data_IF_922604674987
#
_entry.id   IF_922604674987
#
_cell.length_a   1.000
_cell.length_b   1.000
_cell.length_c   1.000
_cell.angle_alpha   90.00
_cell.angle_beta   90.00
_cell.angle_gamma   90.00
#
_symmetry.space_group_name_H-M   'P 1'
#
loop_
_entity.id
_entity.type
_entity.pdbx_description
1 polymer ?
#
# COMPACT_ATOMS: atom_id res chain seq x y z
N UNK A 1 -52.38 -71.45 -0.32
CA UNK A 1 -51.45 -70.78 0.23
C UNK A 1 -50.80 -70.09 -0.49
N UNK A 2 -51.12 -69.88 -2.30
CA UNK A 2 -49.96 -68.80 -3.01
C UNK A 2 -50.78 -67.70 -3.17
N UNK A 3 -52.08 -67.79 -2.80
CA UNK A 3 -52.51 -66.13 -2.71
C UNK A 3 -52.24 -65.40 -1.77
N UNK A 4 -51.85 -66.21 -0.76
CA UNK A 4 -51.15 -64.91 0.53
C UNK A 4 -50.06 -64.13 0.40
N UNK A 5 -49.23 -65.33 -0.36
CA UNK A 5 -47.80 -64.80 -0.66
C UNK A 5 -47.45 -63.40 -1.32
N UNK A 6 -48.56 -63.68 -2.47
CA UNK A 6 -48.21 -62.54 -3.28
C UNK A 6 -49.14 -60.82 -2.92
N UNK A 7 -49.99 -61.47 -1.68
CA UNK A 7 -50.40 -60.12 -0.72
C UNK A 7 -49.34 -59.45 -0.09
N UNK A 8 -48.31 -60.63 0.77
CA UNK A 8 -47.11 -60.40 1.80
C UNK A 8 -46.28 -58.96 0.55
N UNK A 9 -45.83 -59.97 -0.34
CA UNK A 9 -45.51 -59.16 -1.49
C UNK A 9 -45.51 -57.99 -1.84
N UNK A 10 -46.88 -57.59 -2.56
CA UNK A 10 -47.21 -56.58 -2.71
C UNK A 10 -47.58 -55.45 -1.30
N UNK A 11 -47.60 -55.84 0.01
CA UNK A 11 -47.38 -55.17 0.79
C UNK A 11 -45.75 -54.39 0.81
N UNK A 12 -45.04 -55.57 1.00
CA UNK A 12 -43.73 -55.07 1.45
C UNK A 12 -42.84 -54.37 0.24
N UNK A 13 -43.03 -54.41 -1.05
CA UNK A 13 -42.95 -53.44 -2.25
C UNK A 13 -43.69 -51.62 -1.70
N UNK A 14 -45.18 -52.02 -0.97
CA UNK A 14 -45.48 -50.44 -0.96
C UNK A 14 -44.57 -50.15 0.30
N UNK A 15 -44.05 -50.72 1.44
CA UNK A 15 -43.06 -50.33 2.63
C UNK A 15 -42.10 -49.65 1.90
N UNK A 16 -41.46 -50.58 0.91
CA UNK A 16 -40.07 -50.17 0.18
C UNK A 16 -40.33 -48.62 -0.45
N UNK A 17 -41.53 -48.46 -1.34
CA UNK A 17 -41.56 -47.12 -2.38
C UNK A 17 -41.92 -46.14 -1.19
N UNK A 18 -42.62 -46.32 -0.16
CA UNK A 18 -42.99 -45.31 1.15
C UNK A 18 -41.59 -44.84 1.77
N UNK A 19 -40.62 -45.88 2.01
CA UNK A 19 -39.38 -45.30 3.10
C UNK A 19 -38.74 -45.07 1.68
N UNK A 20 -38.79 -44.77 0.49
CA UNK A 20 -37.61 -44.34 -0.73
C UNK A 20 -37.84 -43.20 -0.80
N UNK A 21 -39.11 -42.92 -0.69
CA UNK A 21 -39.94 -41.55 -0.85
C UNK A 21 -39.67 -40.72 0.62
N UNK A 22 -39.49 -40.81 1.41
CA UNK A 22 -39.35 -40.80 2.93
C UNK A 22 -37.60 -40.41 3.09
N UNK A 23 -36.80 -41.11 2.22
CA UNK A 23 -35.40 -41.11 2.24
C UNK A 23 -34.88 -39.75 1.45
N UNK A 24 -35.78 -39.64 -0.11
CA UNK A 24 -35.72 -38.55 -0.96
C UNK A 24 -35.99 -37.37 -0.44
N UNK A 25 -37.07 -37.16 0.42
CA UNK A 25 -37.71 -36.01 1.07
C UNK A 25 -36.36 -35.76 1.88
N UNK A 26 -35.66 -36.39 2.91
CA UNK A 26 -34.68 -36.17 3.30
C UNK A 26 -33.47 -35.67 2.74
N UNK A 27 -33.22 -36.24 1.60
CA UNK A 27 -32.13 -35.73 1.02
C UNK A 27 -32.01 -34.46 0.41
N UNK A 28 -33.25 -34.50 -0.20
CA UNK A 28 -34.18 -32.75 -1.01
C UNK A 28 -33.72 -31.81 0.36
N UNK A 29 -33.83 -31.61 1.44
CA UNK A 29 -34.01 -30.90 2.22
C UNK A 29 -32.53 -30.61 2.90
N UNK A 30 -31.61 -31.66 3.16
CA UNK A 30 -30.04 -31.70 3.52
C UNK A 30 -29.52 -30.78 2.14
N UNK A 31 -30.17 -31.28 0.90
CA UNK A 31 -29.45 -30.75 -0.68
C UNK A 31 -29.99 -29.05 -0.54
N UNK A 32 -30.77 -28.90 -0.24
CA UNK A 32 -31.00 -26.89 0.20
C UNK A 32 -30.35 -26.23 1.14
N UNK A 33 -30.35 -27.03 2.58
CA UNK A 33 -29.18 -26.44 3.79
C UNK A 33 -27.67 -26.78 3.19
N UNK A 34 -27.16 -27.71 2.45
CA UNK A 34 -26.04 -27.45 2.00
C UNK A 34 -25.42 -26.36 0.30
N UNK A 35 -26.77 -26.38 -0.24
CA UNK A 35 -26.75 -24.84 -1.25
C UNK A 35 -26.72 -23.74 -0.68
N UNK A 36 -27.84 -23.45 0.43
CA UNK A 36 -27.33 -22.18 1.26
C UNK A 36 -26.65 -22.39 2.06
N UNK A 37 -26.05 -23.02 2.79
CA UNK A 37 -24.70 -22.84 3.17
C UNK A 37 -23.26 -22.61 2.33
N UNK A 38 -23.27 -22.97 1.09
CA UNK A 38 -22.03 -22.64 0.45
C UNK A 38 -22.62 -21.47 -0.22
N UNK A 39 -23.83 -20.81 -0.27
CA UNK A 39 -23.78 -19.51 -0.81
C UNK A 39 -23.88 -18.61 0.40
N UNK A 40 -23.64 -18.91 1.63
CA UNK A 40 -23.87 -18.03 2.73
C UNK A 40 -22.08 -18.00 2.71
N UNK A 41 -21.62 -19.15 2.76
CA UNK A 41 -19.70 -18.99 3.03
C UNK A 41 -19.21 -18.36 1.28
N UNK A 42 -19.73 -18.46 0.40
CA UNK A 42 -19.30 -17.85 -0.57
C UNK A 42 -19.48 -16.31 -0.57
N UNK A 43 -20.30 -16.04 -0.12
CA UNK A 43 -20.80 -14.83 0.50
C UNK A 43 -19.63 -13.95 1.30
N UNK A 44 -19.57 -14.84 2.41
CA UNK A 44 -18.86 -14.28 3.11
C UNK A 44 -17.33 -14.48 2.94
N UNK A 45 -16.91 -15.24 2.26
CA UNK A 45 -15.39 -15.32 1.38
C UNK A 45 -14.90 -14.13 0.49
N UNK A 46 -16.58 -13.86 -0.23
CA UNK A 46 -16.26 -12.71 -1.03
C UNK A 46 -15.75 -11.18 -0.17
N UNK A 47 -16.73 -11.47 0.73
CA UNK A 47 -16.73 -9.89 1.68
C UNK A 47 -15.29 -10.51 2.04
N UNK A 48 -14.61 -11.19 2.79
CA UNK A 48 -13.28 -11.16 3.60
C UNK A 48 -12.49 -10.73 2.19
N UNK A 49 -12.37 -11.37 1.16
CA UNK A 49 -11.36 -10.94 -0.25
C UNK A 49 -11.76 -9.73 -0.88
N UNK A 50 -12.54 -8.72 0.05
CA UNK A 50 -12.36 -7.74 -0.30
C UNK A 50 -12.36 -6.77 0.65
N UNK A 51 -12.36 -7.18 1.82
CA UNK A 51 -11.79 -6.61 2.84
C UNK A 51 -10.04 -6.93 3.15
N UNK A 52 -9.82 -7.86 2.50
CA UNK A 52 -8.34 -8.07 2.61
C UNK A 52 -7.75 -6.82 1.27
N UNK A 53 -8.35 -6.66 0.24
CA UNK A 53 -7.76 -6.06 -0.36
C UNK A 53 -7.49 -4.37 -0.39
N UNK A 54 -8.08 -4.11 0.72
CA UNK A 54 -8.03 -2.66 1.52
C UNK A 54 -6.68 -2.31 1.97
N UNK A 55 -6.60 -3.37 3.09
CA UNK A 55 -4.94 -3.56 3.42
C UNK A 55 -3.68 -2.99 2.83
N UNK A 56 -3.64 -3.11 1.55
CA UNK A 56 -2.67 -2.54 0.80
C UNK A 56 -2.93 -1.75 -0.25
N UNK A 57 -4.23 -1.07 0.02
CA UNK A 57 -4.32 0.49 -0.82
C UNK A 57 -3.74 1.33 -0.33
N UNK A 58 -3.02 2.05 -1.36
CA UNK A 58 -2.06 3.15 -0.83
C UNK A 58 -3.29 4.16 -1.45
N UNK A 59 -2.91 5.30 -0.08
CA UNK A 59 -3.82 6.65 -0.25
C UNK A 59 -3.35 7.83 -0.14
N UNK A 60 -3.45 7.97 -1.73
CA UNK A 60 -2.90 9.73 -1.78
C UNK A 60 -3.95 10.63 -2.00
N UNK A 61 -3.06 11.85 -0.97
CA UNK A 61 -4.17 13.13 -1.12
C UNK A 61 -3.12 13.89 -1.27
N UNK A 62 -3.97 14.70 -2.56
CA UNK A 62 -3.35 15.88 -3.16
C UNK A 62 -3.98 16.84 -2.12
N UNK A 63 -3.25 18.32 -1.91
CA UNK A 63 -3.96 19.72 -0.82
C UNK A 63 -3.06 20.36 -1.28
N UNK A 64 -3.93 21.85 -2.51
CA UNK A 64 -3.34 22.79 -2.56
C UNK A 64 -3.20 23.99 -1.40
N UNK A 65 -1.77 23.75 -0.37
CA UNK A 65 -1.54 24.88 0.15
C UNK A 65 -0.47 26.11 -0.06
N UNK A 66 -1.20 27.44 -0.58
CA UNK A 66 -0.25 28.46 -0.83
C UNK A 66 0.99 28.08 -1.88
N UNK A 67 -0.04 27.90 -3.46
CA UNK A 67 0.34 27.79 -4.55
C UNK A 67 1.25 26.34 -4.95
N UNK A 68 1.38 25.61 -3.70
CA UNK A 68 2.47 24.77 -3.95
C UNK A 68 1.74 23.43 -4.05
N UNK A 69 1.44 21.96 -4.17
CA UNK A 69 0.48 21.33 -4.35
C UNK A 69 1.91 20.12 -4.00
N UNK A 70 0.94 19.94 -2.23
CA UNK A 70 1.28 18.89 -1.43
C UNK A 70 0.96 17.37 -1.65
N UNK A 71 1.62 16.48 -1.88
CA UNK A 71 1.12 15.02 -2.31
C UNK A 71 1.44 14.65 -1.19
N UNK A 72 0.42 13.82 0.09
CA UNK A 72 0.55 13.04 0.85
C UNK A 72 0.38 11.70 0.72
N UNK A 73 1.22 10.97 0.86
CA UNK A 73 1.22 9.13 1.06
C UNK A 73 0.91 8.86 2.19
N UNK A 74 -0.64 8.17 2.32
CA UNK A 74 -0.94 7.55 3.62
C UNK A 74 -1.20 5.82 3.32
N UNK A 75 -0.89 5.33 4.34
CA UNK A 75 -1.60 3.52 4.90
C UNK A 75 -1.89 3.32 5.70
N UNK A 76 -3.10 2.89 5.35
CA UNK A 76 -4.32 2.15 6.22
C UNK A 76 -2.83 1.37 7.51
N UNK A 77 -2.92 1.20 9.00
CA UNK A 77 -1.97 0.57 9.93
C UNK A 77 -3.10 -0.47 10.29
N UNK A 78 -4.29 0.54 10.82
CA UNK A 78 -5.52 -0.72 11.41
C UNK A 78 -6.62 0.36 11.11
N UNK A 79 -7.81 -0.44 11.01
CA UNK A 79 -9.75 0.26 10.51
C UNK A 79 -10.21 -0.57 11.57
N UNK A 80 -11.07 0.36 12.36
CA UNK A 80 -12.56 -0.45 12.89
C UNK A 80 -13.81 0.09 12.34
N UNK A 81 -15.37 -0.16 12.55
CA UNK A 81 -16.54 0.41 12.23
C UNK A 81 -16.77 1.61 11.83
N UNK A 82 -15.80 2.49 13.17
CA UNK A 82 -15.52 4.00 12.95
C UNK A 82 -14.82 4.39 13.01
N UNK A 83 -13.55 4.09 13.02
CA UNK A 83 -12.06 4.71 12.79
C UNK A 83 -11.49 3.87 12.10
N UNK A 84 -10.58 4.62 11.12
CA UNK A 84 -9.15 4.07 10.41
C UNK A 84 -8.02 5.19 11.08
N UNK A 85 -6.85 4.07 11.17
CA UNK A 85 -5.20 4.69 11.69
C UNK A 85 -4.94 4.66 10.32
N UNK A 86 -4.13 5.87 9.92
CA UNK A 86 -3.42 5.94 8.45
C UNK A 86 -1.95 6.38 9.27
N UNK A 87 -1.23 5.99 8.98
CA UNK A 87 0.44 6.48 8.93
C UNK A 87 0.78 7.12 7.54
N UNK A 88 0.63 8.30 7.69
CA UNK A 88 1.78 9.51 6.81
C UNK A 88 2.74 8.55 6.15
N UNK A 89 2.85 8.34 5.42
CA UNK A 89 4.63 7.89 4.84
C UNK A 89 5.03 9.12 3.94
N UNK A 90 6.23 10.35 4.91
CA UNK A 90 6.73 11.36 3.73
C UNK A 90 6.87 10.63 3.00
N UNK A 91 6.76 11.03 1.50
CA UNK A 91 7.39 10.92 0.60
C UNK A 91 8.63 11.95 0.94
N UNK A 92 9.51 11.99 1.60
CA UNK A 92 10.84 12.59 1.17
C UNK A 92 10.81 13.23 -0.62
N UNK A 93 10.66 14.60 -0.10
CA UNK A 93 10.17 15.36 -1.90
C UNK A 93 11.77 15.05 -2.41
N UNK A 94 11.32 14.22 -3.16
CA UNK A 94 12.46 14.02 -3.95
C UNK A 94 12.86 15.09 -5.10
N UNK A 95 13.69 16.03 -4.42
CA UNK A 95 14.04 17.11 -4.64
C UNK A 95 14.54 16.81 -6.36
N UNK A 96 14.22 15.97 -7.05
CA UNK A 96 14.59 15.76 -8.37
C UNK A 96 14.44 16.89 -9.57
N UNK A 97 13.64 17.94 -8.61
CA UNK A 97 14.18 19.15 -9.18
C UNK A 97 14.84 20.42 -8.74
N UNK A 98 15.47 20.10 -7.69
CA UNK A 98 15.71 21.35 -6.88
C UNK A 98 16.96 21.00 -7.18
N UNK A 99 17.81 22.23 -7.77
CA UNK A 99 19.00 22.74 -8.17
C UNK A 99 19.79 23.17 -6.53
N UNK A 100 20.65 23.02 -6.54
CA UNK A 100 21.53 24.00 -5.09
C UNK A 100 23.01 24.19 -5.63
N UNK A 101 23.18 25.20 -5.68
CA UNK A 101 24.33 26.38 -6.41
C UNK A 101 25.33 26.19 -5.18
N UNK A 102 26.82 26.27 -5.16
CA UNK A 102 27.66 26.08 -4.32
C UNK A 102 28.47 27.23 -4.32
N UNK A 103 28.77 28.51 -3.00
CA UNK A 103 29.51 29.11 -3.48
C UNK A 103 30.51 29.27 -2.10
N UNK A 104 31.85 29.95 -2.56
CA UNK A 104 32.37 30.36 -0.78
C UNK A 104 32.12 31.39 -0.17
N UNK A 105 31.88 31.60 0.60
CA UNK A 105 31.70 32.45 1.65
C UNK A 105 32.19 32.27 3.16
N UNK A 106 33.42 33.19 3.44
CA UNK A 106 34.01 33.21 4.44
C UNK A 106 35.62 32.29 4.72
N UNK A 107 35.70 31.42 3.48
CA UNK A 107 36.29 30.06 2.93
C UNK A 107 35.71 28.93 3.78
N UNK A 108 34.63 28.94 4.08
CA UNK A 108 34.01 27.91 3.76
C UNK A 108 32.82 27.67 2.17
N UNK A 109 31.98 26.51 2.28
CA UNK A 109 31.42 26.44 1.22
C UNK A 109 30.13 26.40 1.69
N UNK A 110 29.30 27.51 1.13
CA UNK A 110 27.42 27.80 1.50
C UNK A 110 27.24 27.24 0.79
N UNK A 111 25.64 26.52 0.97
CA UNK A 111 25.08 25.98 -0.49
C UNK A 111 23.89 26.70 -0.53
N UNK A 112 23.61 27.37 -2.10
CA UNK A 112 21.65 28.02 -2.19
C UNK A 112 21.10 26.89 -2.95
N UNK A 113 20.03 27.80 -2.57
CA UNK A 113 18.59 27.07 -3.37
C UNK A 113 19.20 27.95 -5.00
N UNK A 114 19.11 27.54 -6.18
CA UNK A 114 18.91 28.19 -7.02
C UNK A 114 17.79 28.74 -7.75
N UNK A 115 16.50 28.05 -7.73
CA UNK A 115 15.12 28.69 -7.52
C UNK A 115 15.17 30.00 -6.88
N UNK A 116 14.85 29.78 -5.42
CA UNK A 116 14.80 31.21 -4.83
C UNK A 116 16.21 32.13 -4.60
N UNK A 117 17.60 31.32 -4.67
CA UNK A 117 18.87 32.37 -5.00
C UNK A 117 19.33 32.62 -3.07
N UNK A 118 18.41 31.97 -2.00
CA UNK A 118 18.53 31.77 -0.95
C UNK A 118 19.36 31.29 0.02
N UNK A 119 19.84 30.96 0.58
CA UNK A 119 20.87 30.51 1.35
C UNK A 119 19.84 29.19 2.26
N UNK A 120 20.30 28.15 1.47
CA UNK A 120 19.96 26.74 2.00
C UNK A 120 20.77 26.41 3.05
N UNK A 121 21.79 26.22 3.38
CA UNK A 121 22.77 25.76 4.03
C UNK A 121 24.05 26.42 4.38
N UNK A 122 24.24 26.36 6.06
CA UNK A 122 26.15 27.38 5.79
C UNK A 122 26.63 26.07 6.11
N UNK A 123 27.57 25.48 5.49
CA UNK A 123 28.76 24.42 5.83
C UNK A 123 29.48 24.80 6.42
N UNK A 124 30.38 24.31 6.96
CA UNK A 124 31.83 24.23 8.11
C UNK A 124 32.83 23.49 7.00
N UNK A 125 32.23 23.30 5.76
CA UNK A 125 33.34 23.02 4.87
C UNK A 125 34.32 23.55 4.31
N UNK A 126 35.69 23.29 4.88
CA UNK A 126 36.68 24.40 3.86
C UNK A 126 36.78 23.97 2.33
N UNK A 127 37.04 25.17 1.81
CA UNK A 127 37.82 25.10 0.19
C UNK A 127 38.69 24.34 0.13
N UNK A 128 39.81 24.37 0.59
CA UNK A 128 41.00 23.59 0.49
C UNK A 128 41.25 22.29 1.06
N UNK A 129 39.60 21.81 1.49
CA UNK A 129 39.62 20.34 1.82
C UNK A 129 38.97 19.68 0.59
N UNK A 130 38.62 20.99 0.05
CA UNK A 130 38.03 19.65 -1.24
C UNK A 130 39.25 19.63 -2.52
N UNK A 131 38.88 18.68 -3.17
CA UNK A 131 40.22 18.28 -4.54
C UNK A 131 40.09 19.62 -5.28
N UNK A 132 41.37 19.41 -5.91
CA UNK A 132 41.66 20.98 -6.57
C UNK A 132 40.61 21.03 -8.05
N UNK A 133 40.03 20.04 -8.63
CA UNK A 133 39.39 20.20 -9.96
C UNK A 133 37.57 20.78 -9.10
N UNK A 134 37.34 20.28 -8.10
CA UNK A 134 36.32 20.90 -7.32
C UNK A 134 36.04 22.46 -6.97
N UNK A 135 37.39 22.28 -6.32
CA UNK A 135 37.56 24.06 -5.69
C UNK A 135 37.54 24.67 -7.17
N UNK A 136 38.16 24.38 -8.49
CA UNK A 136 38.04 24.88 -9.37
C UNK A 136 36.50 24.87 -9.78
N UNK A 137 35.81 24.22 -10.23
CA UNK A 137 34.14 24.06 -10.36
C UNK A 137 33.29 25.32 -9.54
N UNK A 138 33.49 25.16 -7.98
CA UNK A 138 32.88 25.32 -7.22
C UNK A 138 33.36 26.79 -7.04
N UNK A 139 34.50 27.52 -7.37
CA UNK A 139 34.57 28.78 -7.90
C UNK A 139 34.10 29.61 -9.34
N UNK A 140 33.69 28.51 -10.16
CA UNK A 140 33.00 28.44 -11.31
C UNK A 140 31.75 28.18 -11.52
N UNK A 141 31.36 28.76 -10.13
CA UNK A 141 29.43 28.26 -9.77
C UNK A 141 28.77 26.79 -10.36
N UNK A 142 29.53 25.85 -9.18
CA UNK A 142 29.27 24.27 -9.58
C UNK A 142 27.87 24.06 -9.32
N UNK A 143 26.79 23.61 -9.76
CA UNK A 143 25.13 23.48 -9.72
C UNK A 143 25.21 22.10 -9.29
N UNK A 144 24.33 21.27 -8.25
CA UNK A 144 24.32 20.23 -7.57
C UNK A 144 22.36 19.54 -8.25
N UNK A 145 22.28 18.74 -8.76
CA UNK A 145 21.15 17.92 -9.18
C UNK A 145 20.36 17.81 -8.22
N UNK A 146 19.31 18.03 -7.13
CA UNK A 146 18.61 17.52 -6.23
C UNK A 146 19.38 17.34 -4.76
N UNK A 147 18.82 16.98 -3.77
CA UNK A 147 18.97 16.34 -2.54
C UNK A 147 20.06 15.15 -1.82
N UNK A 148 19.85 14.15 -3.14
CA UNK A 148 20.74 13.18 -3.15
C UNK A 148 22.27 13.76 -3.50
N UNK A 149 22.38 14.11 -4.24
CA UNK A 149 23.70 14.68 -4.76
C UNK A 149 24.24 16.03 -3.99
N UNK A 150 23.46 16.71 -3.22
CA UNK A 150 23.88 17.46 -2.31
C UNK A 150 24.19 16.69 -1.23
N UNK A 151 23.12 15.87 -0.42
CA UNK A 151 23.65 15.02 0.61
C UNK A 151 25.32 14.10 1.06
N UNK A 152 25.36 13.34 -0.83
CA UNK A 152 26.50 12.97 -0.79
C UNK A 152 27.89 13.68 -0.48
N UNK A 153 27.63 14.65 -1.43
CA UNK A 153 28.47 15.90 -1.18
C UNK A 153 28.89 16.41 0.01
N UNK A 154 27.80 16.56 0.73
CA UNK A 154 28.26 17.30 1.96
C UNK A 154 28.43 15.96 3.17
N UNK A 155 27.70 14.65 2.52
CA UNK A 155 28.86 13.96 3.77
C UNK A 155 30.11 13.30 3.61
N UNK A 156 30.54 13.30 2.02
CA UNK A 156 31.75 12.76 1.47
C UNK A 156 33.05 14.30 2.04
N UNK A 157 32.51 15.36 2.21
CA UNK A 157 33.65 16.21 2.64
C UNK A 157 33.06 16.97 4.13
N UNK A 158 32.05 16.49 4.72
CA UNK A 158 31.60 16.76 6.28
C UNK A 158 33.07 15.91 7.32
N UNK A 159 33.93 16.49 7.66
CA UNK A 159 34.58 15.95 8.65
C UNK A 159 34.87 16.38 9.88
#
# INVERSE_FOLDING_TARGET
MKRMIYGIGFFLALLFLGAGFFLSYQVADLRQDMTRLQESSAKERQQVSALVSSKDQELVFETYEEGSLLRNRYRITAYGPEQIVLRQEEEEETGADQEFLLKVEEGCITVYDKESGEVFEHTNIPLETLPQELQAEVLLGKTLEGNEELYSFLENYSS
#
